data_IF_581610400423
#
_entry.id   IF_581610400423
#
_cell.length_a   1.000
_cell.length_b   1.000
_cell.length_c   1.000
_cell.angle_alpha   90.00
_cell.angle_beta   90.00
_cell.angle_gamma   90.00
#
_symmetry.space_group_name_H-M   'P 1'
#
loop_
_entity.id
_entity.type
_entity.pdbx_description
1 polymer ?
#
# COMPACT_ATOMS: atom_id res chain seq x y z
N UNK A 1 25.12 -8.52 -7.05
CA UNK A 1 24.91 -6.79 -6.66
C UNK A 1 25.50 -5.58 -7.70
N UNK A 2 25.95 -5.73 -8.65
CA UNK A 2 25.99 -4.61 -9.97
C UNK A 2 24.96 -4.48 -10.18
N UNK A 3 24.21 -5.17 -11.19
CA UNK A 3 22.82 -5.69 -11.22
C UNK A 3 21.60 -4.82 -10.83
N UNK A 4 21.51 -5.15 -9.35
CA UNK A 4 20.57 -4.43 -8.60
C UNK A 4 21.33 -2.58 -8.51
N UNK A 5 22.27 -2.37 -7.89
CA UNK A 5 22.61 -1.61 -8.02
C UNK A 5 22.49 -0.11 -9.11
N UNK A 6 22.59 -0.78 -10.22
CA UNK A 6 22.05 -0.38 -11.67
C UNK A 6 20.85 -0.27 -11.86
N UNK A 7 20.31 -0.82 -11.54
CA UNK A 7 18.45 -0.58 -11.70
C UNK A 7 18.27 0.27 -10.78
N UNK A 8 18.70 0.29 -9.72
CA UNK A 8 18.13 1.21 -8.40
C UNK A 8 18.85 2.49 -8.56
N UNK A 9 19.74 2.96 -9.84
CA UNK A 9 20.49 3.96 -9.85
C UNK A 9 19.79 4.63 -11.16
N UNK A 10 18.85 3.60 -11.73
CA UNK A 10 17.67 4.26 -13.02
C UNK A 10 16.42 4.78 -12.55
N UNK A 11 16.18 4.16 -10.94
CA UNK A 11 14.69 4.63 -10.26
C UNK A 11 14.80 6.21 -9.99
N UNK A 12 14.26 7.39 -10.81
CA UNK A 12 13.36 8.57 -10.26
C UNK A 12 13.05 8.73 -8.92
N UNK A 13 13.77 8.69 -8.10
CA UNK A 13 13.72 9.73 -6.73
C UNK A 13 12.29 9.82 -6.87
N UNK A 14 12.31 11.54 -7.64
CA UNK A 14 10.92 12.00 -7.62
C UNK A 14 9.85 11.44 -7.31
N UNK A 15 9.50 10.16 -8.76
CA UNK A 15 8.13 9.66 -9.15
C UNK A 15 8.12 8.80 -7.74
N UNK A 16 8.95 7.96 -6.52
CA UNK A 16 8.56 7.47 -5.78
C UNK A 16 8.16 8.21 -4.29
N UNK A 17 8.46 9.41 -4.55
CA UNK A 17 8.67 10.89 -3.45
C UNK A 17 7.11 11.50 -3.62
N UNK A 18 6.81 11.28 -4.72
CA UNK A 18 5.11 11.79 -5.26
C UNK A 18 4.10 11.02 -5.26
N UNK A 19 4.52 9.61 -5.82
CA UNK A 19 3.67 8.20 -5.29
C UNK A 19 2.93 8.25 -4.46
N UNK A 20 4.36 7.87 -3.17
CA UNK A 20 4.41 7.64 -1.55
C UNK A 20 3.21 8.81 -1.24
N UNK A 21 3.46 9.91 -1.30
CA UNK A 21 2.51 11.16 -1.07
C UNK A 21 0.90 11.06 -1.31
N UNK A 22 0.84 10.33 -2.54
CA UNK A 22 -0.19 9.86 -2.96
C UNK A 22 -1.26 8.92 -2.58
N UNK A 23 -0.26 8.28 -2.58
CA UNK A 23 -0.73 6.81 -1.09
C UNK A 23 -0.54 6.99 0.25
N UNK A 24 -0.31 7.92 0.61
CA UNK A 24 -0.36 8.20 1.92
C UNK A 24 -1.65 9.36 2.39
N UNK A 25 -1.60 9.89 1.24
CA UNK A 25 -3.14 10.63 1.01
C UNK A 25 -4.36 9.96 1.51
N UNK A 26 -4.06 8.97 0.46
CA UNK A 26 -5.31 8.00 0.17
C UNK A 26 -5.47 6.83 1.68
N UNK A 27 -4.15 6.59 2.33
CA UNK A 27 -3.92 6.02 3.83
C UNK A 27 -5.04 6.39 4.94
N UNK A 28 -4.46 7.76 4.68
CA UNK A 28 -5.72 8.88 5.53
C UNK A 28 -6.98 8.86 5.34
N UNK A 29 -7.54 8.86 3.92
CA UNK A 29 -8.60 9.10 3.88
C UNK A 29 -9.31 7.60 3.87
N UNK A 30 -8.65 6.37 3.88
CA UNK A 30 -8.89 4.80 3.93
C UNK A 30 -9.37 4.64 5.11
N UNK A 31 -8.56 4.81 6.28
CA UNK A 31 -8.35 4.83 7.36
C UNK A 31 -8.90 5.86 7.85
N UNK A 32 -8.84 6.79 7.97
CA UNK A 32 -9.73 7.85 8.76
C UNK A 32 -10.80 8.24 8.53
N UNK A 33 -11.23 7.77 7.58
CA UNK A 33 -12.75 8.12 6.99
C UNK A 33 -13.36 6.67 6.80
N UNK A 34 -13.53 6.39 5.40
CA UNK A 34 -13.75 4.86 5.31
C UNK A 34 -13.74 3.63 6.24
N UNK A 35 -12.75 3.25 6.71
CA UNK A 35 -13.21 1.68 7.57
C UNK A 35 -13.09 2.32 8.84
N UNK A 36 -13.08 3.68 9.48
CA UNK A 36 -13.53 4.25 10.58
C UNK A 36 -15.47 3.94 10.42
N UNK A 37 -15.56 4.60 9.51
CA UNK A 37 -17.52 4.22 9.62
C UNK A 37 -17.65 3.18 9.20
N UNK A 38 -16.91 2.16 8.76
CA UNK A 38 -17.13 0.77 8.45
C UNK A 38 -16.99 0.01 9.86
N UNK A 39 -16.43 0.17 10.71
CA UNK A 39 -15.51 0.19 12.15
C UNK A 39 -16.82 0.18 13.04
N UNK A 40 -17.03 2.06 12.95
CA UNK A 40 -18.42 2.33 13.48
C UNK A 40 -19.45 1.48 13.47
N UNK A 41 -19.99 1.62 11.89
CA UNK A 41 -21.20 0.10 11.46
C UNK A 41 -21.30 -0.76 12.42
N UNK A 42 -19.85 -1.61 12.17
CA UNK A 42 -19.90 -3.10 12.61
C UNK A 42 -19.79 -3.02 14.28
N UNK A 43 -19.03 -2.08 15.02
CA UNK A 43 -19.12 -1.92 16.59
C UNK A 43 -20.73 -1.72 17.02
N UNK A 44 -21.88 -0.63 15.96
CA UNK A 44 -22.76 -0.69 16.92
C UNK A 44 -23.58 -2.58 17.25
N UNK A 45 -22.85 -2.89 15.80
CA UNK A 45 -23.88 -4.45 15.76
C UNK A 45 -23.12 -5.16 16.66
N UNK A 46 -21.93 -5.22 17.84
CA UNK A 46 -21.11 -6.16 17.94
C UNK A 46 -20.48 -5.63 19.33
N UNK A 47 -21.04 -6.03 21.04
CA UNK A 47 -20.68 -5.66 21.84
C UNK A 47 -19.20 -6.37 22.25
N UNK A 48 -18.52 -6.78 21.37
CA UNK A 48 -17.07 -7.85 21.92
C UNK A 48 -16.15 -6.37 22.20
N UNK A 49 -15.22 -6.36 22.67
CA UNK A 49 -14.10 -5.85 23.56
C UNK A 49 -12.61 -6.43 22.43
N UNK A 50 -12.14 -5.10 21.72
CA UNK A 50 -11.04 -6.10 20.74
C UNK A 50 -9.67 -5.20 21.05
N UNK A 51 -9.06 -6.05 20.28
CA UNK A 51 -7.36 -5.89 20.47
C UNK A 51 -6.84 -5.02 19.76
N UNK A 52 -7.86 -4.65 18.39
CA UNK A 52 -7.72 -3.17 17.85
C UNK A 52 -7.02 -2.10 17.89
N UNK A 53 -8.49 -1.93 19.65
CA UNK A 53 -8.44 -1.02 20.65
C UNK A 53 -6.80 -0.48 21.04
N UNK A 54 -6.19 -1.55 21.66
CA UNK A 54 -4.88 -1.48 21.90
C UNK A 54 -3.86 -1.52 20.92
N UNK A 55 -4.08 -1.65 19.79
CA UNK A 55 -2.94 -1.36 18.78
C UNK A 55 -3.32 0.42 18.06
N UNK A 56 -4.23 0.82 18.23
CA UNK A 56 -4.60 2.42 18.08
C UNK A 56 -4.00 2.89 19.16
N UNK A 57 -4.45 2.22 20.44
CA UNK A 57 -3.90 3.76 21.50
C UNK A 57 -2.19 3.11 22.01
N UNK A 58 -1.44 2.41 21.39
CA UNK A 58 0.38 1.85 21.94
C UNK A 58 0.43 3.16 21.24
N UNK A 59 0.63 3.23 19.68
CA UNK A 59 1.38 4.08 19.11
C UNK A 59 1.07 5.08 18.71
N UNK A 60 2.05 6.65 18.76
CA UNK A 60 1.35 7.62 18.51
C UNK A 60 1.14 7.40 17.06
N UNK A 61 -0.03 8.37 16.83
CA UNK A 61 -0.14 9.18 15.51
C UNK A 61 0.98 9.40 14.22
N UNK A 62 1.58 10.44 14.88
CA UNK A 62 3.09 10.00 14.01
C UNK A 62 3.96 8.76 13.85
N UNK A 63 4.47 8.13 14.61
CA UNK A 63 4.89 6.84 14.18
C UNK A 63 4.06 5.97 13.20
N UNK A 64 2.88 5.82 13.74
CA UNK A 64 2.07 5.55 12.41
C UNK A 64 2.36 5.89 11.83
N UNK A 65 2.04 7.31 11.34
CA UNK A 65 1.93 7.87 9.80
C UNK A 65 3.30 7.84 9.00
N UNK A 66 4.72 7.97 9.94
CA UNK A 66 5.68 7.47 9.34
C UNK A 66 6.06 6.12 8.66
N UNK A 67 5.75 5.39 9.52
CA UNK A 67 5.55 3.79 9.07
C UNK A 67 5.24 3.85 7.75
N UNK A 68 3.73 4.89 8.09
CA UNK A 68 2.88 3.86 6.77
C UNK A 68 3.42 4.77 5.52
N UNK A 69 4.17 5.97 5.65
CA UNK A 69 4.86 6.62 4.81
C UNK A 69 6.31 5.70 4.08
N UNK A 70 6.71 5.37 4.92
CA UNK A 70 7.81 4.45 4.78
C UNK A 70 7.37 3.13 3.97
N UNK A 71 6.10 2.26 4.09
CA UNK A 71 5.86 1.57 3.75
C UNK A 71 5.40 1.83 2.09
N UNK A 72 4.70 3.20 2.01
CA UNK A 72 4.61 3.63 0.57
C UNK A 72 5.72 3.54 0.00
N UNK A 73 6.78 4.40 0.18
CA UNK A 73 8.19 4.45 -0.29
C UNK A 73 8.70 3.03 -0.84
N UNK A 74 8.70 2.15 0.42
CA UNK A 74 9.05 0.47 -0.39
C UNK A 74 8.34 -0.25 -1.13
N UNK A 75 7.07 0.31 -1.22
CA UNK A 75 6.05 -0.15 -2.14
C UNK A 75 6.51 0.30 -3.35
N UNK A 76 6.80 1.58 -3.57
CA UNK A 76 6.93 2.71 -4.75
C UNK A 76 8.03 2.15 -5.25
N UNK A 77 8.91 1.83 -4.78
CA UNK A 77 10.45 1.36 -4.74
C UNK A 77 10.11 0.02 -6.00
N UNK A 78 9.74 -1.48 -4.95
CA UNK A 78 9.16 -2.37 -6.10
C UNK A 78 8.56 -2.50 -7.17
N UNK A 79 7.51 -1.76 -6.92
CA UNK A 79 6.96 -1.29 -8.42
C UNK A 79 7.88 -0.83 -9.68
N UNK A 80 8.49 0.10 -9.26
CA UNK A 80 9.43 0.54 -9.99
C UNK A 80 10.43 -0.11 -10.61
N UNK A 81 11.04 -0.77 -9.79
CA UNK A 81 12.16 -1.98 -10.21
C UNK A 81 11.48 -2.85 -10.77
N UNK A 82 10.11 -3.36 -10.81
CA UNK A 82 9.83 -4.23 -11.23
C UNK A 82 9.29 -3.80 -13.20
N UNK A 83 8.96 -2.47 -13.00
CA UNK A 83 8.60 -1.83 -14.14
C UNK A 83 9.81 -1.49 -14.92
N UNK A 84 11.01 -1.13 -14.15
CA UNK A 84 12.17 -1.50 -15.09
C UNK A 84 12.73 -2.51 -15.64
N UNK A 85 12.47 -3.43 -15.02
CA UNK A 85 13.62 -4.92 -14.87
C UNK A 85 12.70 -5.22 -16.15
N UNK A 86 11.08 -5.66 -16.43
CA UNK A 86 10.24 -6.18 -17.27
C UNK A 86 10.06 -5.25 -18.20
N UNK A 87 10.45 -3.49 -18.59
CA UNK A 87 10.64 -2.86 -20.08
C UNK A 87 9.02 -2.45 -20.53
N UNK A 88 8.32 -2.62 -18.94
CA UNK A 88 7.32 -2.17 -19.06
C UNK A 88 6.52 -0.73 -19.40
N UNK A 89 5.69 -0.38 -20.51
CA UNK A 89 5.20 0.51 -21.44
C UNK A 89 4.05 0.82 -21.56
N UNK A 90 3.22 0.29 -20.84
CA UNK A 90 1.80 0.11 -21.09
C UNK A 90 0.70 0.35 -19.62
N UNK A 91 -0.12 1.26 -19.54
CA UNK A 91 -0.58 1.36 -18.51
C UNK A 91 -0.98 -0.34 -17.71
N UNK A 92 -1.24 -1.33 -18.47
CA UNK A 92 -1.41 -2.45 -18.28
C UNK A 92 -0.67 -3.55 -18.02
N UNK A 93 0.79 -3.02 -18.42
CA UNK A 93 1.90 -3.64 -18.08
C UNK A 93 1.78 -3.21 -16.30
N UNK A 94 1.79 -1.95 -15.72
CA UNK A 94 2.09 -1.38 -14.96
C UNK A 94 0.98 -2.14 -13.65
N UNK A 95 -0.84 -2.09 -14.32
CA UNK A 95 -1.16 -2.76 -13.27
C UNK A 95 -1.35 -3.99 -13.18
N UNK A 96 -0.72 -5.15 -14.19
CA UNK A 96 -0.36 -6.51 -14.19
C UNK A 96 1.07 -6.62 -12.94
N UNK A 97 1.59 -5.66 -13.07
CA UNK A 97 3.07 -5.39 -12.25
C UNK A 97 2.30 -5.37 -10.91
N UNK A 98 1.68 -4.37 -10.33
CA UNK A 98 1.16 -3.68 -8.93
C UNK A 98 0.65 -4.97 -8.69
N UNK A 99 -0.61 -6.02 -9.48
CA UNK A 99 -1.46 -6.98 -8.96
C UNK A 99 -0.08 -8.10 -8.78
N UNK A 100 0.78 -8.60 -8.87
CA UNK A 100 2.06 -9.33 -8.87
C UNK A 100 2.45 -9.19 -7.89
N UNK A 101 2.89 -7.65 -7.34
CA UNK A 101 3.14 -7.16 -5.79
C UNK A 101 2.24 -7.42 -4.60
N UNK A 102 0.80 -7.21 -5.46
CA UNK A 102 -0.26 -7.22 -4.52
C UNK A 102 -0.24 -8.48 -4.05
N UNK A 103 -0.14 -9.63 -4.61
CA UNK A 103 -0.11 -10.95 -4.49
C UNK A 103 0.94 -11.76 -3.68
N UNK A 104 2.30 -11.11 -3.69
CA UNK A 104 3.37 -11.62 -2.84
C UNK A 104 3.27 -10.59 -1.69
N UNK A 105 2.94 -9.60 -1.63
CA UNK A 105 2.59 -9.01 -0.10
C UNK A 105 1.26 -9.93 0.69
N UNK A 106 0.40 -10.87 -0.17
CA UNK A 106 -1.04 -11.60 0.66
C UNK A 106 -0.16 -12.67 0.75
N UNK A 107 0.58 -13.41 0.70
CA UNK A 107 1.42 -14.62 0.93
C UNK A 107 1.50 -14.74 2.76
N UNK A 108 1.56 -13.53 3.25
CA UNK A 108 1.65 -13.67 4.45
C UNK A 108 0.78 -13.83 5.69
N UNK A 109 -0.72 -13.33 4.79
CA UNK A 109 -1.83 -13.05 5.41
C UNK A 109 -2.82 -14.49 6.08
N UNK A 110 -2.48 -15.37 5.24
CA UNK A 110 -2.72 -17.04 5.88
C UNK A 110 -2.70 -17.30 7.17
N UNK A 111 -1.85 -16.24 7.81
CA UNK A 111 -1.35 -16.72 9.67
C UNK A 111 -2.45 -15.85 10.31
N UNK A 112 -3.17 -14.86 9.77
CA UNK A 112 -4.10 -13.79 10.56
C UNK A 112 -5.78 -13.99 9.78
N UNK A 113 -6.15 -14.87 9.56
CA UNK A 113 -7.14 -15.12 9.26
C UNK A 113 -8.03 -15.93 9.88
N UNK A 114 -6.76 -16.78 11.11
CA UNK A 114 -7.66 -17.38 12.14
C UNK A 114 -7.37 -16.45 13.51
N UNK A 115 -6.52 -15.30 13.34
CA UNK A 115 -6.77 -14.32 14.64
C UNK A 115 -7.98 -13.48 14.23
N UNK A 116 -7.80 -12.68 13.08
CA UNK A 116 -9.08 -11.88 12.80
C UNK A 116 -10.39 -11.62 12.13
N UNK A 117 -11.26 -11.00 12.20
CA UNK A 117 -12.25 -11.18 11.33
C UNK A 117 -12.45 -11.27 9.93
N UNK A 118 -12.55 -11.90 9.19
CA UNK A 118 -12.06 -12.05 7.89
C UNK A 118 -12.45 -10.34 6.91
N UNK A 119 -13.63 -9.76 7.27
CA UNK A 119 -14.54 -8.74 6.61
C UNK A 119 -13.37 -7.76 6.86
N UNK A 120 -12.92 -7.66 8.63
CA UNK A 120 -11.98 -6.56 8.91
C UNK A 120 -10.51 -6.39 8.36
N UNK A 121 -9.50 -7.79 8.49
CA UNK A 121 -9.07 -8.29 7.41
C UNK A 121 -8.72 -8.22 5.96
N UNK A 122 -9.70 -8.31 5.56
CA UNK A 122 -9.70 -8.13 3.84
C UNK A 122 -9.94 -6.44 3.46
N UNK A 123 -11.01 -5.58 4.69
CA UNK A 123 -10.24 -4.56 3.88
C UNK A 123 -9.11 -3.54 4.52
N UNK A 124 -9.08 -4.04 5.47
CA UNK A 124 -7.91 -3.11 6.29
C UNK A 124 -6.55 -3.48 5.33
N UNK A 125 -6.20 -4.72 4.81
CA UNK A 125 -5.11 -5.34 4.32
C UNK A 125 -5.34 -5.67 3.14
N UNK A 126 -5.80 -6.62 2.26
CA UNK A 126 -5.90 -7.05 1.13
C UNK A 126 -6.43 -5.45 0.52
N UNK A 127 -7.99 -5.16 0.34
CA UNK A 127 -8.20 -3.99 -0.46
C UNK A 127 -7.52 -2.75 -0.48
N UNK A 128 -7.21 -2.47 0.72
CA UNK A 128 -5.78 -1.36 0.94
C UNK A 128 -4.48 -1.51 0.37
N UNK A 129 -4.01 -2.62 0.65
CA UNK A 129 -2.83 -2.71 -0.41
C UNK A 129 -2.91 -2.59 -2.02
N UNK A 130 -3.98 -3.46 -2.39
CA UNK A 130 -4.34 -3.60 -3.73
C UNK A 130 -4.93 -2.45 -4.04
N UNK A 131 -5.08 -1.42 -3.75
CA UNK A 131 -5.75 -0.19 -4.45
C UNK A 131 -4.59 0.79 -4.25
N UNK A 132 -3.89 0.37 -3.11
CA UNK A 132 -2.21 1.88 -2.64
C UNK A 132 -1.42 0.81 -3.86
N UNK A 133 -1.27 -0.02 -4.22
CA UNK A 133 -0.10 -0.44 -5.19
C UNK A 133 -0.86 -0.13 -6.76
N UNK A 134 -2.08 -0.32 -6.85
CA UNK A 134 -2.85 0.50 -8.17
C UNK A 134 -2.63 2.01 -8.37
N UNK A 135 -2.92 2.46 -7.62
CA UNK A 135 -2.37 3.90 -7.43
C UNK A 135 -0.82 4.43 -7.82
N UNK A 136 -0.50 3.49 -7.10
CA UNK A 136 1.10 3.44 -7.32
C UNK A 136 1.64 3.70 -8.89
N UNK A 137 1.15 2.41 -9.56
CA UNK A 137 1.37 1.88 -10.84
C UNK A 137 0.44 3.32 -11.84
N UNK A 138 -0.67 3.37 -11.30
CA UNK A 138 -1.28 4.60 -12.24
C UNK A 138 -0.66 6.24 -12.28
N UNK A 139 -0.07 6.26 -10.85
CA UNK A 139 0.84 7.75 -10.54
C UNK A 139 1.94 7.69 -11.27
N UNK A 140 2.97 6.13 -11.20
CA UNK A 140 4.29 6.22 -11.62
C UNK A 140 4.00 6.10 -13.24
N UNK A 141 3.48 5.80 -13.70
CA UNK A 141 2.76 5.60 -15.47
C UNK A 141 2.86 7.31 -16.13
N UNK A 142 1.60 7.74 -15.29
CA UNK A 142 1.37 9.27 -15.86
C UNK A 142 2.43 10.12 -15.46
N UNK A 143 3.30 10.11 -14.02
CA UNK A 143 4.89 10.87 -14.29
C UNK A 143 5.85 10.61 -14.88
N UNK A 144 5.63 9.18 -15.77
CA UNK A 144 6.86 8.91 -16.74
C UNK A 144 5.90 9.10 -17.93
N UNK A 145 4.90 9.60 -18.19
CA UNK A 145 4.04 9.96 -19.77
C UNK A 145 4.22 10.88 -19.89
N UNK A 146 4.33 12.25 -18.67
CA UNK A 146 4.53 13.59 -18.94
C UNK A 146 6.03 14.22 -18.55
N UNK A 147 6.89 12.98 -18.99
CA UNK A 147 8.43 13.33 -18.28
C UNK A 147 8.54 14.33 -17.24
N UNK A 148 8.31 13.99 -16.23
CA UNK A 148 8.35 14.77 -15.25
C UNK A 148 9.50 13.93 -14.29
#
# INVERSE_FOLDING_TARGET
MQAIASTVAKLNPFYMVVSAIVQQMFAIIWFGWIINHIEHYYYAADKGVRRSEHAIQRYSALLVSGATFLCCLARSAVVLMLVSTYKASTLQDYQVIAFAVVLFSMISMHRDLARQRPIQLLLTQCVYEAASTMLTAVCCYYLRQYSF
#
